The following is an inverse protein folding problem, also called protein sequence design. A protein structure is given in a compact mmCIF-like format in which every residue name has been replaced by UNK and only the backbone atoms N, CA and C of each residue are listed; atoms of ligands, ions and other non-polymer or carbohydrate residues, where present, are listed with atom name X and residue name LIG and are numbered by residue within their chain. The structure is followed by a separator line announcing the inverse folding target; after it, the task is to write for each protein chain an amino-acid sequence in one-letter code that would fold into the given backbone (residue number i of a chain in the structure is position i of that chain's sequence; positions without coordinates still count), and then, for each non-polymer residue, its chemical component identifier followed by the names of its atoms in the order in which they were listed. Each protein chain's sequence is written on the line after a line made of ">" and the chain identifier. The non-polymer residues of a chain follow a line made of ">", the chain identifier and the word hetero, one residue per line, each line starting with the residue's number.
data_IF_653078145705
#
_entry.id   IF_653078145705
#
_cell.length_a   1.000
_cell.length_b   1.000
_cell.length_c   1.000
_cell.angle_alpha   90.00
_cell.angle_beta   90.00
_cell.angle_gamma   90.00
#
_symmetry.space_group_name_H-M   'P 1'
#
loop_
_entity.id
_entity.type
_entity.pdbx_description
1 polymer ?
#
# COMPACT_ATOMS: atom_id res chain seq x y z
N UNK A 1 43.93 39.09 25.55
CA UNK A 1 44.47 38.02 24.53
C UNK A 1 45.13 36.61 25.65
N UNK A 2 45.74 36.09 25.77
CA UNK A 2 45.07 34.42 26.20
C UNK A 2 44.46 33.73 26.07
N UNK A 3 44.31 32.89 25.05
CA UNK A 3 45.02 31.89 24.46
C UNK A 3 44.78 30.42 25.17
N UNK A 4 44.70 29.45 25.09
CA UNK A 4 44.45 28.33 25.25
C UNK A 4 43.38 27.25 24.33
N UNK A 5 43.82 25.96 23.86
CA UNK A 5 44.67 25.35 23.57
C UNK A 5 43.58 23.76 22.86
N UNK A 6 44.33 23.48 22.14
CA UNK A 6 43.81 22.57 20.90
C UNK A 6 44.25 20.80 21.74
N UNK A 7 43.22 20.24 21.76
CA UNK A 7 43.52 18.96 22.86
C UNK A 7 43.23 18.19 21.86
N UNK A 8 44.03 17.25 20.92
CA UNK A 8 44.10 16.18 20.07
C UNK A 8 43.63 15.05 20.80
N UNK A 9 43.05 13.98 20.39
CA UNK A 9 42.33 12.46 21.29
C UNK A 9 42.13 12.04 20.10
N UNK A 10 42.86 10.29 19.63
CA UNK A 10 42.86 9.72 19.02
C UNK A 10 42.65 8.45 19.62
N UNK A 11 42.08 7.51 19.10
CA UNK A 11 41.79 5.89 19.56
C UNK A 11 40.09 5.70 19.76
N UNK A 12 39.39 4.78 19.01
CA UNK A 12 39.68 3.38 19.22
C UNK A 12 39.14 2.28 17.83
N UNK A 13 40.06 1.73 18.13
CA UNK A 13 39.92 0.08 17.30
C UNK A 13 38.90 -0.66 17.73
N UNK A 14 37.82 -1.15 17.54
CA UNK A 14 37.17 -2.79 17.97
C UNK A 14 37.76 -3.85 16.75
N UNK A 15 37.28 -4.55 17.41
CA UNK A 15 37.86 -6.06 16.66
C UNK A 15 36.75 -7.24 15.90
N UNK A 16 36.93 -8.25 14.71
CA UNK A 16 35.96 -8.56 14.28
C UNK A 16 35.10 -9.59 14.44
N UNK A 17 34.34 -9.82 13.28
CA UNK A 17 33.40 -10.29 12.84
C UNK A 17 33.10 -11.54 12.83
N UNK A 18 33.18 -12.41 13.43
CA UNK A 18 32.69 -14.03 13.53
C UNK A 18 31.04 -14.37 12.88
N UNK A 19 31.40 -15.08 11.79
CA UNK A 19 30.83 -16.07 11.08
C UNK A 19 31.17 -17.69 11.51
N UNK A 20 29.73 -18.47 11.92
CA UNK A 20 29.97 -19.26 11.31
C UNK A 20 28.23 -20.14 10.69
N UNK A 21 28.01 -20.91 9.59
CA UNK A 21 27.90 -21.61 9.37
C UNK A 21 27.26 -22.61 9.51
N UNK A 22 25.80 -22.71 9.22
CA UNK A 22 25.72 -24.26 8.70
C UNK A 22 24.23 -24.34 8.18
N UNK A 23 24.16 -24.76 6.78
CA UNK A 23 23.22 -25.83 6.20
C UNK A 23 23.37 -26.74 6.42
N UNK A 24 22.19 -27.27 6.67
CA UNK A 24 21.68 -29.28 7.00
C UNK A 24 20.46 -28.80 6.05
N UNK A 25 20.67 -29.69 4.57
CA UNK A 25 19.31 -30.08 3.88
C UNK A 25 19.05 -31.42 4.70
N UNK A 26 17.87 -32.03 4.60
CA UNK A 26 17.30 -32.95 4.85
C UNK A 26 16.31 -33.62 3.82
N UNK A 27 16.33 -34.35 2.64
CA UNK A 27 15.35 -34.57 2.02
C UNK A 27 14.87 -35.90 2.51
N UNK A 28 13.54 -35.85 2.21
CA UNK A 28 12.71 -37.17 2.31
C UNK A 28 11.36 -36.99 0.84
N UNK A 29 12.09 -38.16 -0.15
CA UNK A 29 11.08 -38.72 -0.78
C UNK A 29 10.38 -39.64 -0.10
N UNK A 30 8.28 -39.92 -0.61
CA UNK A 30 7.69 -41.06 -0.75
C UNK A 30 6.74 -40.14 -1.55
N UNK A 31 6.20 -40.21 -2.32
CA UNK A 31 5.34 -41.65 -3.59
C UNK A 31 4.48 -42.09 -3.44
N UNK A 32 3.33 -41.83 -4.49
CA UNK A 32 2.41 -43.11 -5.01
C UNK A 32 0.91 -42.94 -4.47
N UNK A 33 -0.20 -42.14 -4.68
CA UNK A 33 -1.47 -42.91 -5.36
C UNK A 33 -2.08 -43.14 -4.59
N UNK A 34 -3.62 -43.96 -5.69
CA UNK A 34 -4.37 -43.47 -6.76
C UNK A 34 -6.14 -42.56 -6.38
N UNK A 35 -6.93 -42.27 -7.07
CA UNK A 35 -7.88 -42.01 -6.91
C UNK A 35 -9.62 -42.18 -5.91
N UNK A 36 -9.97 -41.66 -5.95
CA UNK A 36 -11.60 -42.00 -5.63
C UNK A 36 -12.08 -40.75 -6.44
N UNK A 37 -13.02 -41.78 -7.30
CA UNK A 37 -14.43 -41.02 -8.41
C UNK A 37 -15.52 -41.23 -7.16
N UNK A 38 -16.29 -40.05 -7.10
CA UNK A 38 -17.37 -40.29 -6.38
C UNK A 38 -18.22 -38.69 -7.47
N UNK A 39 -18.91 -39.40 -8.83
CA UNK A 39 -19.73 -38.77 -9.26
C UNK A 39 -21.32 -39.71 -8.46
N UNK A 40 -21.78 -38.07 -8.35
CA UNK A 40 -23.50 -38.59 -8.44
C UNK A 40 -23.93 -37.75 -9.76
N UNK A 41 -25.07 -38.85 -10.46
CA UNK A 41 -25.29 -38.23 -11.96
C UNK A 41 -26.90 -37.12 -11.88
N UNK A 42 -27.10 -36.63 -12.70
CA UNK A 42 -27.65 -35.23 -13.02
C UNK A 42 -29.01 -35.32 -12.49
N UNK A 43 -29.29 -34.16 -11.50
CA UNK A 43 -31.05 -33.33 -11.56
C UNK A 43 -31.35 -32.32 -12.63
N UNK A 44 -32.30 -33.06 -13.69
CA UNK A 44 -32.22 -32.25 -14.75
C UNK A 44 -33.68 -31.26 -13.97
N UNK A 45 -33.32 -29.31 -14.44
CA UNK A 45 -33.48 -28.74 -13.67
C UNK A 45 -33.49 -27.26 -14.65
N UNK A 46 -34.54 -26.37 -15.07
CA UNK A 46 -34.61 -26.06 -16.64
C UNK A 46 -33.85 -24.69 -17.17
N UNK A 47 -33.24 -25.25 -17.87
CA UNK A 47 -32.45 -24.26 -19.13
C UNK A 47 -33.14 -22.90 -18.94
N UNK A 48 -32.75 -22.09 -18.30
CA UNK A 48 -32.77 -20.80 -18.52
C UNK A 48 -31.29 -20.21 -18.98
N UNK A 49 -31.21 -20.22 -20.48
CA UNK A 49 -29.71 -19.84 -20.92
C UNK A 49 -29.61 -18.30 -20.41
N UNK A 50 -29.55 -18.01 -19.80
CA UNK A 50 -28.56 -16.63 -19.21
C UNK A 50 -27.06 -16.83 -20.17
N UNK A 51 -27.70 -15.97 -21.94
CA UNK A 51 -26.75 -15.96 -22.67
C UNK A 51 -25.24 -15.29 -22.08
N UNK A 52 -24.55 -15.77 -21.73
CA UNK A 52 -23.05 -15.14 -21.60
C UNK A 52 -22.56 -14.71 -22.91
N UNK A 53 -23.00 -12.65 -22.84
CA UNK A 53 -22.58 -11.99 -23.53
C UNK A 53 -20.88 -12.35 -22.89
N UNK A 54 -20.06 -13.38 -23.71
CA UNK A 54 -19.09 -12.94 -23.48
C UNK A 54 -18.64 -12.32 -25.01
N UNK A 55 -18.62 -10.92 -24.94
CA UNK A 55 -18.28 -10.57 -25.84
C UNK A 55 -16.43 -11.11 -26.53
N UNK A 56 -16.85 -10.88 -27.86
CA UNK A 56 -15.56 -11.20 -28.20
C UNK A 56 -14.75 -10.04 -27.62
N UNK A 57 -13.35 -10.35 -27.01
CA UNK A 57 -12.25 -9.62 -26.52
C UNK A 57 -11.95 -9.25 -27.62
N UNK A 58 -12.02 -8.26 -28.52
CA UNK A 58 -10.88 -8.09 -29.35
C UNK A 58 -9.27 -7.97 -29.06
N UNK A 59 -8.91 -8.94 -29.16
CA UNK A 59 -7.07 -9.07 -28.95
C UNK A 59 -6.29 -8.07 -29.25
N UNK A 60 -7.00 -7.50 -30.51
CA UNK A 60 -5.55 -6.21 -30.81
C UNK A 60 -5.85 -4.94 -29.65
N UNK A 61 -7.29 -4.82 -28.70
CA UNK A 61 -6.83 -4.03 -27.77
C UNK A 61 -6.08 -4.72 -26.46
N UNK A 62 -6.15 -5.29 -26.00
CA UNK A 62 -4.91 -6.24 -25.41
C UNK A 62 -3.43 -5.32 -25.76
N UNK A 63 -3.31 -6.38 -27.27
CA UNK A 63 -1.85 -6.39 -27.41
C UNK A 63 -1.92 -4.18 -27.61
N UNK A 64 -2.60 -3.47 -28.29
CA UNK A 64 -2.75 -2.07 -28.14
C UNK A 64 -2.00 -1.77 -26.61
N UNK A 65 -3.21 -2.09 -25.65
CA UNK A 65 -2.53 -1.49 -24.12
C UNK A 65 -1.87 -2.16 -23.83
N UNK A 66 -1.29 -3.04 -24.25
CA UNK A 66 0.30 -3.60 -23.62
C UNK A 66 1.30 -3.00 -24.43
N UNK A 67 1.16 -2.49 -25.31
CA UNK A 67 2.31 -1.82 -25.97
C UNK A 67 2.30 -0.17 -25.69
N UNK A 68 1.28 0.14 -24.98
CA UNK A 68 1.11 1.24 -24.80
C UNK A 68 1.59 1.73 -23.44
N UNK A 69 2.06 0.76 -22.43
CA UNK A 69 2.56 0.49 -21.25
C UNK A 69 4.01 1.09 -21.39
N UNK A 70 4.12 2.60 -20.66
CA UNK A 70 5.41 3.30 -20.46
C UNK A 70 6.16 2.34 -19.11
N UNK A 71 5.50 2.11 -18.04
CA UNK A 71 6.50 1.74 -16.81
C UNK A 71 5.10 1.51 -15.92
N UNK A 72 5.93 0.59 -15.25
CA UNK A 72 5.60 -0.02 -13.77
C UNK A 72 6.29 0.48 -12.74
N UNK A 73 5.35 1.38 -11.88
CA UNK A 73 6.41 2.15 -10.59
C UNK A 73 5.19 1.77 -9.29
N UNK A 74 6.34 2.27 -8.17
CA UNK A 74 5.08 2.33 -7.29
C UNK A 74 4.98 3.98 -6.65
N UNK A 75 3.32 4.56 -6.19
CA UNK A 75 3.70 5.50 -5.12
C UNK A 75 2.79 5.34 -4.11
N UNK A 76 3.15 6.84 -2.90
CA UNK A 76 2.02 6.70 -2.14
C UNK A 76 0.66 7.23 -2.56
N UNK A 77 -0.70 6.05 -2.02
CA UNK A 77 -1.80 6.14 -2.76
C UNK A 77 -2.59 7.36 -2.37
N UNK A 78 -2.25 7.28 -0.53
CA UNK A 78 -2.70 8.67 -0.14
C UNK A 78 -2.20 10.13 -0.56
N UNK A 79 -0.68 10.14 -0.60
CA UNK A 79 0.48 11.26 -0.79
C UNK A 79 1.10 11.21 -2.51
N UNK A 80 0.15 10.75 -3.69
CA UNK A 80 1.12 10.57 -5.25
C UNK A 80 1.55 11.71 -5.49
N UNK A 81 2.76 11.54 -6.14
CA UNK A 81 3.42 12.50 -7.08
C UNK A 81 2.75 13.61 -7.39
N UNK A 82 0.96 13.70 -7.92
CA UNK A 82 0.40 14.93 -7.94
C UNK A 82 -1.08 13.91 -7.60
N UNK A 83 -2.10 15.31 -7.59
CA UNK A 83 -3.53 14.87 -6.97
C UNK A 83 -3.99 13.68 -8.30
N UNK A 84 -4.43 12.65 -7.69
CA UNK A 84 -5.05 11.63 -8.83
C UNK A 84 -6.77 11.96 -8.85
N UNK A 85 -7.12 11.93 -10.26
CA UNK A 85 -8.35 12.21 -11.10
C UNK A 85 -9.11 10.75 -11.40
N UNK A 86 -10.31 10.48 -11.00
CA UNK A 86 -10.87 9.60 -11.20
C UNK A 86 -12.07 10.02 -12.00
N UNK A 87 -13.22 8.56 -12.66
CA UNK A 87 -14.39 8.75 -13.69
C UNK A 87 -14.21 8.97 -14.78
N UNK A 88 -13.22 9.66 -15.52
CA UNK A 88 -12.90 9.62 -16.98
C UNK A 88 -13.27 8.46 -17.86
N UNK A 89 -12.82 7.17 -17.30
CA UNK A 89 -12.19 6.24 -17.83
C UNK A 89 -12.70 4.75 -17.15
N UNK A 90 -13.45 5.40 -16.08
CA UNK A 90 -14.29 4.17 -15.03
C UNK A 90 -15.35 4.91 -14.63
N UNK A 91 -16.47 5.06 -14.93
CA UNK A 91 -17.28 6.23 -14.41
C UNK A 91 -18.49 5.72 -13.17
N UNK A 92 -18.10 4.35 -12.65
CA UNK A 92 -18.59 3.32 -11.43
C UNK A 92 -19.05 4.69 -10.57
N UNK A 93 -19.82 5.14 -9.94
CA UNK A 93 -19.90 5.67 -8.71
C UNK A 93 -19.06 5.37 -7.28
N UNK A 94 -18.44 5.75 -6.94
CA UNK A 94 -18.34 5.35 -5.46
C UNK A 94 -19.41 4.93 -4.35
N UNK A 95 -19.09 3.77 -3.63
CA UNK A 95 -20.66 3.24 -3.30
C UNK A 95 -20.07 2.71 -2.07
N UNK A 96 -20.27 3.72 -0.88
CA UNK A 96 -19.96 2.80 0.55
C UNK A 96 -20.00 1.91 1.52
N UNK A 97 -21.32 1.08 1.05
CA UNK A 97 -20.87 -0.22 1.23
C UNK A 97 -20.17 -0.91 0.84
N UNK A 98 -19.75 -0.73 -0.43
CA UNK A 98 -18.24 -1.19 -1.08
C UNK A 98 -17.08 -1.17 -0.72
N UNK A 99 -16.89 -0.06 -0.72
CA UNK A 99 -15.91 0.64 0.13
C UNK A 99 -15.64 0.53 1.58
N UNK A 100 -16.69 -0.22 2.65
CA UNK A 100 -16.49 -0.64 3.74
C UNK A 100 -16.31 -2.26 3.43
N UNK A 101 -16.78 -3.05 2.72
CA UNK A 101 -16.62 -4.46 2.64
C UNK A 101 -14.78 -4.47 1.98
N UNK A 102 -15.15 -3.83 1.07
CA UNK A 102 -13.43 -3.49 0.37
C UNK A 102 -12.04 -3.59 1.89
N UNK A 103 -12.66 -2.32 2.63
CA UNK A 103 -11.68 -1.86 4.07
C UNK A 103 -11.68 -3.14 4.81
N UNK A 104 -12.78 -3.80 5.18
CA UNK A 104 -12.70 -5.17 5.92
C UNK A 104 -11.93 -6.43 5.20
N UNK A 105 -11.84 -6.20 3.67
CA UNK A 105 -11.60 -7.67 3.54
C UNK A 105 -9.56 -7.00 3.20
N UNK A 106 -9.11 -5.59 3.39
CA UNK A 106 -7.68 -5.54 2.99
C UNK A 106 -7.17 -5.81 4.73
N UNK A 107 -8.12 -5.97 5.51
CA UNK A 107 -8.15 -6.12 7.42
C UNK A 107 -7.51 -7.49 7.50
N UNK A 108 -8.72 -8.14 6.57
CA UNK A 108 -8.74 -9.88 7.17
C UNK A 108 -7.74 -10.35 6.18
N UNK A 109 -7.94 -10.53 4.92
CA UNK A 109 -7.42 -11.05 3.66
C UNK A 109 -6.32 -10.77 3.61
N UNK A 110 -5.60 -9.83 3.73
CA UNK A 110 -4.66 -8.72 3.38
C UNK A 110 -5.17 -7.91 1.93
N UNK A 111 -3.81 -7.57 1.31
CA UNK A 111 -3.87 -6.61 -0.07
C UNK A 111 -2.68 -7.44 -0.52
N UNK A 112 -2.70 -7.35 -2.05
CA UNK A 112 -1.89 -7.69 -2.82
C UNK A 112 -1.24 -6.68 -3.70
N UNK A 113 -0.91 -5.07 -3.34
CA UNK A 113 -0.55 -4.03 -4.27
C UNK A 113 0.06 -3.93 -5.53
N UNK A 114 0.97 -4.95 -5.67
CA UNK A 114 1.74 -5.18 -6.77
C UNK A 114 1.18 -6.17 -7.25
N UNK A 115 0.74 -6.96 -7.09
CA UNK A 115 0.08 -8.03 -8.68
C UNK A 115 -0.74 -6.96 -9.43
N UNK A 116 0.03 -7.50 -11.17
CA UNK A 116 -0.52 -6.90 -11.91
C UNK A 116 -2.25 -6.72 -12.23
N UNK A 117 -2.73 -7.41 -11.72
CA UNK A 117 -4.41 -6.84 -11.47
C UNK A 117 -5.15 -5.84 -10.14
N UNK A 118 -4.37 -6.42 -9.51
CA UNK A 118 -3.95 -4.81 -8.29
C UNK A 118 -3.61 -3.56 -8.79
N UNK A 119 -2.61 -3.58 -9.29
CA UNK A 119 -2.06 -2.07 -9.96
C UNK A 119 -3.19 -0.85 -10.18
N UNK A 120 -3.04 -0.12 -10.21
CA UNK A 120 -3.92 1.14 -10.59
C UNK A 120 -3.00 1.68 -11.89
N UNK A 121 -3.97 1.81 -13.01
CA UNK A 121 -3.62 1.90 -14.29
C UNK A 121 -3.70 3.76 -13.99
N UNK A 122 -2.75 4.33 -14.33
CA UNK A 122 -2.55 5.63 -14.84
C UNK A 122 -2.04 6.17 -16.35
N UNK A 123 -2.55 7.50 -17.07
CA UNK A 123 -1.96 7.89 -17.55
C UNK A 123 -1.48 8.59 -17.74
N UNK A 124 -0.30 9.22 -18.39
CA UNK A 124 0.90 10.49 -18.16
C UNK A 124 1.48 9.76 -19.99
N UNK A 125 2.05 11.12 -20.09
CA UNK A 125 2.81 11.24 -21.47
C UNK A 125 4.37 11.12 -20.50
N UNK A 126 5.29 10.00 -22.02
CA UNK A 126 6.24 9.67 -21.64
C UNK A 126 7.15 11.07 -21.13
N UNK A 127 6.87 12.11 -21.81
CA UNK A 127 8.05 13.49 -21.35
C UNK A 127 7.65 13.88 -20.52
N UNK A 128 6.26 13.76 -19.79
CA UNK A 128 6.56 13.80 -18.05
C UNK A 128 6.96 13.21 -17.48
N UNK A 129 7.73 12.44 -17.41
CA UNK A 129 8.26 10.89 -16.37
C UNK A 129 9.62 11.33 -16.28
N UNK A 130 10.31 11.02 -15.50
CA UNK A 130 11.36 11.18 -15.06
C UNK A 130 12.17 9.58 -15.80
N UNK A 131 13.49 9.54 -16.62
CA UNK A 131 13.62 8.76 -16.87
C UNK A 131 14.83 7.52 -15.88
N UNK A 132 14.83 7.81 -15.23
CA UNK A 132 15.47 7.29 -14.06
C UNK A 132 14.26 6.41 -13.51
N UNK A 133 12.95 6.56 -13.40
CA UNK A 133 12.58 5.78 -13.04
C UNK A 133 11.32 4.74 -14.07
N UNK A 134 12.02 4.70 -15.32
CA UNK A 134 11.52 4.07 -16.20
C UNK A 134 11.79 2.54 -15.98
N UNK A 135 10.50 1.60 -15.52
CA UNK A 135 10.86 0.21 -15.68
C UNK A 135 9.91 -0.78 -16.40
N UNK A 136 10.01 -1.20 -17.51
CA UNK A 136 8.74 -2.46 -17.66
C UNK A 136 8.60 -3.82 -16.98
N UNK A 137 9.65 -4.16 -15.94
CA UNK A 137 9.77 -5.04 -15.10
C UNK A 137 8.05 -5.45 -14.11
N UNK A 138 7.57 -5.93 -14.17
CA UNK A 138 6.46 -6.42 -13.46
C UNK A 138 6.77 -7.14 -12.55
N UNK A 139 7.96 -7.63 -12.78
CA UNK A 139 8.76 -8.67 -11.13
C UNK A 139 9.27 -8.02 -10.42
N UNK A 140 9.84 -6.93 -10.18
CA UNK A 140 10.20 -6.31 -9.10
C UNK A 140 9.00 -5.98 -8.13
N UNK A 141 7.64 -5.99 -8.14
CA UNK A 141 6.66 -5.80 -7.18
C UNK A 141 6.89 -4.54 -6.61
N UNK A 142 7.22 -4.82 -4.96
CA UNK A 142 7.27 -3.83 -3.85
C UNK A 142 8.42 -3.01 -4.14
N UNK A 143 9.52 -3.99 -5.04
CA UNK A 143 10.86 -2.86 -5.22
C UNK A 143 10.48 -2.09 -7.05
N UNK A 144 9.70 -1.81 -7.29
CA UNK A 144 9.47 -1.26 -8.42
C UNK A 144 9.74 0.42 -8.47
N UNK A 145 10.30 1.11 -8.85
CA UNK A 145 10.92 2.22 -8.93
C UNK A 145 10.06 3.49 -8.39
N UNK A 146 10.17 4.28 -7.46
CA UNK A 146 8.70 5.29 -6.97
C UNK A 146 8.42 6.12 -8.47
N UNK A 147 7.30 6.59 -8.69
CA UNK A 147 6.79 7.23 -9.93
C UNK A 147 7.68 8.56 -9.69
N UNK A 148 8.70 9.11 -10.72
CA UNK A 148 8.50 10.68 -10.58
C UNK A 148 8.38 10.75 -11.86
N UNK A 149 7.93 12.57 -11.51
CA UNK A 149 8.24 13.23 -13.01
C UNK A 149 9.40 14.29 -13.26
N UNK A 150 9.31 14.40 -14.28
CA UNK A 150 9.97 15.68 -14.49
C UNK A 150 9.89 17.13 -14.05
N UNK A 151 9.00 17.38 -13.62
CA UNK A 151 8.94 18.41 -13.26
C UNK A 151 8.48 18.02 -11.35
N UNK A 152 9.68 18.53 -10.92
CA UNK A 152 9.75 18.42 -9.65
C UNK A 152 8.20 18.78 -8.38
N UNK A 153 8.98 18.23 -7.28
CA UNK A 153 7.99 18.82 -6.26
C UNK A 153 7.37 20.45 -6.36
N UNK A 154 6.08 20.73 -6.43
CA UNK A 154 5.92 22.48 -5.89
C UNK A 154 6.11 22.71 -4.80
N UNK A 155 7.31 23.58 -4.88
CA UNK A 155 7.74 24.43 -4.01
C UNK A 155 8.03 25.90 -4.72
N UNK A 156 8.30 25.83 -5.93
CA UNK A 156 8.69 26.94 -6.33
C UNK A 156 7.81 27.87 -7.39
N UNK A 157 7.30 28.98 -7.36
CA UNK A 157 6.81 29.76 -8.41
C UNK A 157 6.50 29.23 -9.98
N UNK A 158 6.42 28.16 -10.48
CA UNK A 158 6.63 27.47 -11.72
C UNK A 158 4.79 26.90 -11.75
N UNK A 159 4.25 27.06 -12.77
CA UNK A 159 3.37 26.53 -13.78
C UNK A 159 4.03 24.86 -13.89
N UNK A 160 3.85 23.82 -13.02
CA UNK A 160 3.65 22.49 -13.26
C UNK A 160 2.84 22.18 -14.45
N UNK A 161 4.04 21.20 -15.47
CA UNK A 161 3.23 20.74 -16.87
C UNK A 161 2.06 19.49 -16.93
N UNK A 162 2.32 18.97 -15.44
CA UNK A 162 1.62 17.92 -14.52
C UNK A 162 0.76 18.39 -13.76
N UNK A 163 -0.33 18.59 -13.53
CA UNK A 163 -1.12 19.14 -12.39
C UNK A 163 -2.00 17.88 -11.61
N UNK A 164 -2.59 17.07 -12.90
CA UNK A 164 -3.35 15.42 -12.03
C UNK A 164 -2.76 14.71 -13.07
N UNK A 165 -2.88 13.46 -12.12
CA UNK A 165 -2.41 12.17 -12.99
C UNK A 165 -4.07 11.21 -12.92
N UNK A 166 -4.69 11.09 -14.70
CA UNK A 166 -5.71 10.47 -14.96
C UNK A 166 -5.40 8.74 -14.60
N UNK A 167 -6.43 8.83 -13.13
CA UNK A 167 -6.07 6.69 -12.82
C UNK A 167 -7.77 6.57 -14.05
N UNK A 168 -7.34 5.41 -14.34
CA UNK A 168 -8.73 4.70 -14.82
C UNK A 168 -8.85 3.95 -13.90
N UNK A 169 -8.44 3.31 -12.76
CA UNK A 169 -9.54 2.79 -11.89
C UNK A 169 -8.71 3.47 -10.60
N UNK A 170 -9.57 2.30 -9.02
CA UNK A 170 -8.67 2.10 -7.58
C UNK A 170 -9.73 3.05 -7.41
N UNK A 171 -10.68 3.54 -7.55
CA UNK A 171 -11.50 5.17 -6.61
C UNK A 171 -11.72 4.22 -5.07
N UNK A 172 -12.09 3.28 -5.05
CA UNK A 172 -13.04 2.45 -4.43
C UNK A 172 -11.91 1.93 -3.33
N UNK A 173 -10.83 1.65 -3.97
CA UNK A 173 -9.66 1.22 -3.55
C UNK A 173 -8.46 2.39 -2.36
N UNK A 174 -8.15 3.76 -2.94
CA UNK A 174 -8.17 4.93 -2.28
C UNK A 174 -9.03 5.14 -1.20
N UNK A 175 -10.40 4.66 -1.62
CA UNK A 175 -11.48 5.17 -0.44
C UNK A 175 -11.41 4.35 0.66
N UNK A 176 -10.89 3.00 0.34
CA UNK A 176 -10.92 1.87 1.56
C UNK A 176 -9.92 2.40 2.18
N UNK A 177 -9.01 2.26 2.13
CA UNK A 177 -7.39 2.93 2.35
C UNK A 177 -7.58 4.14 3.43
N UNK A 178 -8.09 5.24 2.62
CA UNK A 178 -8.67 6.45 3.31
C UNK A 178 -9.42 6.13 4.76
N UNK A 179 -10.51 5.23 4.49
CA UNK A 179 -10.95 5.12 5.74
C UNK A 179 -10.83 4.14 6.62
N UNK A 180 -9.48 2.82 6.29
CA UNK A 180 -8.77 2.73 7.50
C UNK A 180 -8.23 3.47 8.21
N UNK A 181 -7.28 4.11 7.78
CA UNK A 181 -6.68 5.81 8.33
C UNK A 181 -7.80 6.24 9.40
N UNK A 182 -8.94 6.95 8.89
CA UNK A 182 -9.66 7.40 9.45
C UNK A 182 -10.05 6.50 10.95
N UNK A 183 -10.21 5.60 10.10
CA UNK A 183 -10.93 4.87 11.60
C UNK A 183 -9.98 4.71 12.83
N UNK A 184 -8.35 4.24 12.13
CA UNK A 184 -7.24 4.04 13.04
C UNK A 184 -7.37 4.99 13.96
N UNK A 185 -6.83 6.28 13.18
CA UNK A 185 -6.64 7.86 13.74
C UNK A 185 -8.08 7.99 14.70
N UNK A 186 -9.41 7.89 14.66
CA UNK A 186 -10.66 7.81 15.57
C UNK A 186 -10.22 7.05 16.66
N UNK A 187 -9.65 5.43 17.01
CA UNK A 187 -9.24 4.86 17.61
C UNK A 187 -8.02 5.48 18.39
N UNK A 188 -7.02 5.52 17.92
CA UNK A 188 -5.75 6.34 18.61
C UNK A 188 -6.42 7.88 19.22
N UNK A 189 -6.89 8.31 18.93
CA UNK A 189 -7.84 9.19 19.72
C UNK A 189 -8.53 9.23 20.80
N UNK A 190 -9.11 7.77 20.71
CA UNK A 190 -10.01 7.49 21.77
C UNK A 190 -9.21 6.86 23.04
N UNK A 191 -8.00 5.84 22.50
CA UNK A 191 -6.91 5.39 23.55
C UNK A 191 -6.19 6.41 23.92
N UNK A 192 -5.31 7.16 23.34
CA UNK A 192 -4.79 8.51 24.09
C UNK A 192 -5.74 9.41 25.36
N UNK A 193 -6.90 9.91 24.85
CA UNK A 193 -7.47 10.24 25.79
C UNK A 193 -7.97 9.49 27.01
N UNK A 194 -7.94 7.98 26.82
CA UNK A 194 -7.92 7.20 27.89
C UNK A 194 -6.74 7.64 28.92
N UNK A 195 -5.56 7.08 28.25
CA UNK A 195 -4.38 7.01 28.92
C UNK A 195 -4.27 8.27 30.09
N UNK A 196 -4.84 9.72 29.22
CA UNK A 196 -4.94 10.66 29.65
C UNK A 196 -5.79 10.71 31.27
N UNK A 197 -7.05 10.24 30.67
CA UNK A 197 -7.94 9.78 32.34
C UNK A 197 -7.45 9.53 32.96
N UNK A 198 -6.55 8.19 33.19
CA UNK A 198 -5.89 7.15 33.76
C UNK A 198 -5.24 7.87 34.37
N UNK A 199 -4.00 8.32 34.14
CA UNK A 199 -3.32 9.34 34.54
C UNK A 199 -3.43 10.50 35.32
N UNK A 200 -4.68 10.90 35.22
CA UNK A 200 -4.90 12.11 36.02
C UNK A 200 -5.61 12.06 37.10
N UNK A 201 -6.26 10.44 37.03
CA UNK A 201 -6.98 9.51 38.17
C UNK A 201 -5.73 9.25 38.91
N UNK A 202 -4.54 8.63 38.84
CA UNK A 202 -3.48 8.40 39.61
C UNK A 202 -3.27 9.77 40.67
N UNK A 203 -3.01 10.59 39.55
CA UNK A 203 -2.03 11.85 40.08
C UNK A 203 -3.06 12.55 41.00
N UNK A 204 -4.53 12.33 40.97
CA UNK A 204 -5.46 12.64 42.58
C UNK A 204 -5.36 11.84 43.60
N UNK A 205 -5.31 10.11 43.23
CA UNK A 205 -4.83 9.51 44.25
C UNK A 205 -3.39 9.63 45.06
N UNK A 206 -2.37 10.03 44.40
CA UNK A 206 -1.17 10.16 44.81
C UNK A 206 -1.06 11.53 45.86
N UNK A 207 -1.60 12.62 45.57
CA UNK A 207 -1.72 13.38 46.53
C UNK A 207 -2.51 13.01 47.88
N UNK A 208 -3.24 11.86 47.75
CA UNK A 208 -4.02 11.25 49.06
C UNK A 208 -2.67 10.37 49.98
N UNK A 209 -1.74 9.91 49.46
CA UNK A 209 -1.40 8.72 49.89
C UNK A 209 0.18 8.57 49.26
N UNK A 210 1.06 8.30 49.88
CA UNK A 210 2.47 8.18 49.89
C UNK A 210 3.06 6.90 48.89
N UNK A 211 2.33 6.81 47.63
CA UNK A 211 2.15 5.22 47.06
C UNK A 211 2.84 5.64 45.60
N UNK A 212 4.14 4.72 45.65
CA UNK A 212 5.09 4.19 44.41
C UNK A 212 4.80 4.42 43.20
N UNK A 213 5.80 4.81 42.70
CA UNK A 213 5.25 5.46 41.15
C UNK A 213 4.99 4.89 39.72
N UNK A 214 4.86 3.43 40.54
CA UNK A 214 4.47 2.51 39.41
C UNK A 214 3.39 2.69 38.29
N UNK A 215 3.46 2.90 36.97
CA UNK A 215 2.65 3.20 35.62
C UNK A 215 1.23 2.25 35.99
N UNK A 216 0.16 2.60 35.67
CA UNK A 216 -0.94 1.90 36.03
C UNK A 216 -1.02 0.59 34.52
N UNK A 217 -1.05 -0.72 34.88
CA UNK A 217 -1.11 -1.76 34.64
C UNK A 217 -1.58 -1.62 32.80
N UNK A 218 -2.31 -0.77 32.88
CA UNK A 218 -3.26 -0.48 31.60
C UNK A 218 -2.73 0.05 30.68
N UNK A 219 -1.71 0.86 30.81
CA UNK A 219 -0.79 1.95 30.14
C UNK A 219 -0.35 1.25 29.05
N UNK A 220 0.49 0.30 29.29
CA UNK A 220 1.17 -0.32 28.18
C UNK A 220 0.40 -0.53 27.71
N UNK A 221 -0.63 -1.67 27.65
CA UNK A 221 -1.48 -2.31 26.74
C UNK A 221 -2.27 -1.68 25.88
N UNK A 222 -2.52 0.17 26.23
CA UNK A 222 -3.32 0.96 25.51
C UNK A 222 -2.19 1.59 24.25
N UNK A 223 -0.91 1.66 25.10
CA UNK A 223 -0.13 1.99 24.29
C UNK A 223 0.62 1.07 22.84
N UNK A 224 0.15 -0.33 23.20
CA UNK A 224 1.01 -1.28 22.12
C UNK A 224 0.01 -0.92 21.33
N UNK A 225 -1.58 -1.18 21.88
CA UNK A 225 -2.20 -0.81 20.78
C UNK A 225 -2.90 0.52 19.64
N UNK A 226 -2.09 1.56 20.33
CA UNK A 226 -1.99 2.59 19.69
C UNK A 226 -0.63 2.01 18.53
N UNK A 227 0.58 1.48 18.61
CA UNK A 227 1.62 1.26 17.82
C UNK A 227 0.72 0.33 16.77
N UNK A 228 -0.18 -0.47 17.26
CA UNK A 228 -0.20 -1.63 15.94
C UNK A 228 -1.55 -0.72 15.50
N UNK A 229 -2.34 0.06 15.80
CA UNK A 229 -3.02 1.21 14.68
C UNK A 229 -2.15 1.95 13.69
N UNK A 230 -1.32 2.56 14.36
CA UNK A 230 0.15 2.89 13.42
C UNK A 230 0.38 2.46 12.51
N UNK A 231 0.88 1.33 12.66
CA UNK A 231 1.19 0.21 11.68
C UNK A 231 0.35 0.12 10.69
N UNK A 232 -0.85 -0.09 11.10
CA UNK A 232 -2.13 -0.29 10.37
C UNK A 232 -2.31 0.67 9.60
N UNK A 233 -2.37 2.34 10.09
CA UNK A 233 -2.17 3.54 8.76
C UNK A 233 -1.49 3.36 7.83
N UNK A 234 0.06 2.75 7.72
CA UNK A 234 1.05 2.47 6.66
C UNK A 234 0.89 1.56 5.65
N UNK A 235 0.61 0.47 6.37
CA UNK A 235 0.48 -0.93 5.76
C UNK A 235 0.16 -0.84 4.50
N UNK A 236 -1.06 0.23 4.15
CA UNK A 236 -2.02 -0.34 2.64
C UNK A 236 -1.45 1.12 2.00
N UNK A 237 -0.58 2.04 2.42
CA UNK A 237 -0.56 3.33 1.31
C UNK A 237 0.75 2.93 0.09
N UNK A 238 1.16 2.29 -0.03
CA UNK A 238 2.58 1.94 -0.82
C UNK A 238 1.60 1.12 -1.88
N UNK A 239 1.30 1.66 -3.31
CA UNK A 239 0.94 1.02 -4.31
C UNK A 239 1.53 0.67 -5.54
N UNK A 240 1.42 -0.40 -6.54
CA UNK A 240 1.69 -0.38 -7.40
C UNK A 240 1.35 0.23 -8.71
N UNK A 241 2.01 0.60 -9.89
CA UNK A 241 0.99 1.63 -10.56
C UNK A 241 1.20 0.79 -12.31
N UNK A 242 0.78 1.14 -13.18
CA UNK A 242 0.79 0.59 -14.64
C UNK A 242 0.49 2.02 -15.25
N UNK A 243 1.78 2.75 -15.63
CA UNK A 243 1.86 3.93 -16.62
C UNK A 243 1.86 3.70 -18.11
N UNK A 244 0.28 4.04 -18.77
CA UNK A 244 0.35 3.87 -20.26
C UNK A 244 0.33 5.51 -20.56
N UNK A 245 1.18 5.43 -22.16
CA UNK A 245 0.99 6.36 -22.45
C UNK A 245 -0.66 7.19 -22.97
N UNK A 246 -0.73 8.11 -22.72
CA UNK A 246 -1.80 9.02 -22.53
C UNK A 246 -2.13 9.42 -23.89
N UNK A 247 -1.19 9.63 -24.78
CA UNK A 247 -1.40 9.73 -26.12
C UNK A 247 -2.19 9.25 -26.62
N UNK A 248 -1.52 7.54 -26.69
CA UNK A 248 -2.29 6.05 -27.34
C UNK A 248 -3.94 5.81 -26.73
N UNK A 249 -4.18 6.68 -25.76
CA UNK A 249 -5.75 6.19 -24.99
C UNK A 249 -6.57 7.73 -25.48
N UNK A 250 -6.30 8.54 -25.67
CA UNK A 250 -6.78 10.00 -26.04
C UNK A 250 -7.37 9.86 -27.67
N UNK A 251 -6.19 9.09 -28.39
CA UNK A 251 -7.15 9.08 -29.99
C UNK A 251 -8.50 8.00 -30.00
N UNK A 252 -8.76 6.91 -29.09
CA UNK A 252 -9.60 6.64 -29.13
C UNK A 252 -11.26 7.09 -28.19
N UNK A 253 -11.10 7.87 -27.48
CA UNK A 253 -12.11 8.53 -26.29
C UNK A 253 -12.75 10.08 -27.02
#
# INVERSE_FOLDING_TARGET
>A
MRGKSSAHLQAQSGPPFTSPDEISADTHLETCGPPVSNTPAPHAGPSTSLASSRGVFDGGLEEKASQAIISVNTFNIIDPPRPLKFGKFNPRPLSNPGVKELAESFLEDGFMPFKQESMIPILLNVEDIDESCISKDFLLGGSAPPLKLKDGPKNGKGKARVTKIDACGGNHRLSAVKKIRADADREIKRLESQIGVTAKAKGKRKQKEEVVDAEPADIPSLRQKIAELEVRKTSFITWGVIVYDARTFYFFS
#
